data_IF_029761021665
#
_entry.id   IF_029761021665
#
_cell.length_a   1.000
_cell.length_b   1.000
_cell.length_c   1.000
_cell.angle_alpha   90.00
_cell.angle_beta   90.00
_cell.angle_gamma   90.00
#
_symmetry.space_group_name_H-M   'P 1'
#
loop_
_entity.id
_entity.type
_entity.pdbx_description
1 polymer ?
#
# COMPACT_ATOMS: atom_id res chain seq x y z
N UNK A 1 6.80 -20.21 -12.56
CA UNK A 1 7.14 -19.43 -11.46
C UNK A 1 5.24 -19.09 -11.04
N UNK A 2 4.54 -19.42 -9.60
CA UNK A 2 3.94 -18.77 -8.85
C UNK A 2 3.04 -17.55 -9.23
N UNK A 3 2.12 -16.97 -9.58
CA UNK A 3 2.37 -15.88 -9.48
C UNK A 3 1.81 -15.29 -8.41
N UNK A 4 2.81 -14.36 -7.74
CA UNK A 4 2.86 -13.75 -6.70
C UNK A 4 1.44 -12.79 -6.72
N UNK A 5 0.41 -12.97 -5.63
CA UNK A 5 -0.59 -11.46 -5.70
C UNK A 5 0.40 -10.78 -4.70
N UNK A 6 0.03 -9.58 -5.02
CA UNK A 6 0.75 -8.20 -4.35
C UNK A 6 -0.22 -7.24 -4.06
N UNK A 7 -0.56 -7.00 -2.95
CA UNK A 7 -1.09 -5.60 -2.72
C UNK A 7 -0.92 -4.51 -3.74
N UNK A 8 -2.12 -3.93 -4.29
CA UNK A 8 -2.07 -3.02 -5.09
C UNK A 8 -3.58 -2.24 -4.44
N UNK A 9 -3.85 -1.05 -5.01
CA UNK A 9 -4.47 0.15 -4.79
C UNK A 9 -6.07 -0.57 -4.69
N UNK A 10 -6.28 -1.44 -5.66
CA UNK A 10 -7.80 -2.25 -5.65
C UNK A 10 -8.10 -3.70 -5.06
N UNK A 11 -6.92 -4.20 -3.99
CA UNK A 11 -6.95 -5.06 -3.46
C UNK A 11 -6.31 -4.87 -2.26
N UNK A 12 -6.12 -3.56 -1.46
CA UNK A 12 -5.53 -3.39 -0.58
C UNK A 12 -6.58 -3.38 0.41
N UNK A 13 -6.16 -4.81 1.81
CA UNK A 13 -6.90 -5.25 2.82
C UNK A 13 -7.29 -3.73 4.17
N UNK A 14 -7.53 -3.06 4.19
CA UNK A 14 -7.30 -2.03 5.34
C UNK A 14 -8.89 -2.55 6.85
N UNK A 15 -7.95 -2.85 7.64
CA UNK A 15 -8.43 -2.98 8.71
C UNK A 15 -9.22 -1.99 9.68
N UNK A 16 -8.33 -0.86 9.78
CA UNK A 16 -9.04 0.03 10.52
C UNK A 16 -8.39 1.42 9.76
N UNK A 17 -8.61 2.45 9.88
CA UNK A 17 -8.34 3.99 9.08
C UNK A 17 -8.66 5.27 10.28
N UNK A 18 -8.41 5.82 10.43
CA UNK A 18 -9.17 6.90 11.04
C UNK A 18 -7.62 7.98 10.45
N UNK A 19 -7.76 9.62 11.33
CA UNK A 19 -6.99 10.40 10.33
C UNK A 19 -5.70 10.82 11.09
N UNK A 20 -5.42 9.57 11.70
CA UNK A 20 -3.70 9.47 11.95
C UNK A 20 -3.25 8.35 11.64
N UNK A 21 -4.12 7.12 11.75
CA UNK A 21 -3.75 5.83 11.59
C UNK A 21 -3.89 5.21 10.01
N UNK A 22 -3.03 4.05 9.88
CA UNK A 22 -4.07 3.00 9.10
C UNK A 22 -3.46 1.82 9.63
N UNK A 23 -4.63 0.52 9.76
CA UNK A 23 -4.04 -0.44 9.65
C UNK A 23 -4.30 -1.34 8.82
N UNK A 24 -3.00 -2.10 7.79
CA UNK A 24 -3.49 -2.81 6.75
C UNK A 24 -3.57 -4.43 7.03
N UNK A 25 -4.34 -5.56 6.73
CA UNK A 25 -3.76 -6.42 6.43
C UNK A 25 -2.92 -7.27 5.79
N UNK A 26 -1.44 -7.36 5.60
CA UNK A 26 -0.22 -7.09 4.95
C UNK A 26 -0.40 -8.32 4.00
N UNK A 27 -0.19 -8.93 2.81
CA UNK A 27 0.02 -10.08 2.31
C UNK A 27 1.45 -10.91 1.99
N UNK A 28 1.45 -11.75 2.30
CA UNK A 28 3.06 -12.83 2.24
C UNK A 28 3.34 -11.94 0.84
N UNK A 29 4.55 -11.47 1.33
CA UNK A 29 5.81 -11.76 0.03
C UNK A 29 5.08 -9.86 -0.44
N UNK A 30 4.47 -8.95 0.01
CA UNK A 30 4.40 -7.68 0.17
C UNK A 30 6.02 -7.27 0.87
N UNK A 31 6.85 -6.33 0.56
CA UNK A 31 8.24 -5.58 1.20
C UNK A 31 7.09 -4.93 1.52
N UNK A 32 7.39 -3.93 2.73
CA UNK A 32 7.08 -2.92 3.46
C UNK A 32 8.10 -2.15 3.24
N UNK A 33 9.33 -2.16 3.46
CA UNK A 33 10.46 -0.98 2.71
C UNK A 33 10.86 -1.60 1.70
N UNK A 34 11.28 -0.36 0.63
CA UNK A 34 11.96 -0.71 -0.93
C UNK A 34 13.39 -1.67 -0.30
N UNK A 35 13.98 -2.20 -1.14
CA UNK A 35 15.04 -2.83 -1.28
C UNK A 35 15.89 -2.97 -2.86
N UNK A 36 17.12 -3.31 -2.58
CA UNK A 36 17.77 -3.70 -3.82
C UNK A 36 16.66 -4.73 -5.23
N UNK A 37 15.69 -5.40 -4.71
CA UNK A 37 14.83 -5.77 -5.68
C UNK A 37 14.16 -4.81 -6.89
N UNK A 38 13.72 -3.57 -6.15
CA UNK A 38 12.94 -2.49 -7.48
C UNK A 38 11.55 -3.09 -6.89
N UNK A 39 10.86 -4.02 -6.00
CA UNK A 39 9.37 -4.05 -6.11
C UNK A 39 9.31 -2.58 -5.53
N UNK A 40 7.75 -2.57 -5.21
CA UNK A 40 6.86 -1.75 -5.14
C UNK A 40 6.85 -1.81 -3.93
N UNK A 41 6.82 -0.94 -2.53
CA UNK A 41 6.63 -1.45 -1.44
C UNK A 41 5.50 -1.03 -0.53
N UNK A 42 4.55 -1.64 -0.29
CA UNK A 42 3.26 -1.75 0.29
C UNK A 42 3.18 -0.13 1.16
N UNK A 43 4.52 0.62 2.00
CA UNK A 43 4.01 1.92 1.85
C UNK A 43 3.47 3.16 0.90
N UNK A 44 4.35 2.54 -0.21
CA UNK A 44 3.63 3.21 -1.21
C UNK A 44 2.57 2.88 -2.29
N UNK A 45 1.84 1.66 -2.26
CA UNK A 45 0.78 1.52 -2.56
C UNK A 45 -0.75 2.28 -1.55
N UNK A 46 -0.32 2.46 0.10
CA UNK A 46 -0.71 2.40 0.53
C UNK A 46 -1.21 4.21 0.75
N UNK A 47 0.26 5.39 0.50
CA UNK A 47 0.25 6.36 -0.20
C UNK A 47 -0.54 6.52 -1.59
N UNK A 48 -0.77 5.65 -2.45
CA UNK A 48 -1.62 6.25 -3.51
C UNK A 48 -3.13 5.62 -3.38
N UNK A 49 -3.31 4.74 -2.09
CA UNK A 49 -4.62 4.81 -1.62
C UNK A 49 -4.97 5.53 -0.91
N UNK A 50 -4.60 6.45 -0.32
CA UNK A 50 -5.23 7.32 0.30
C UNK A 50 -5.08 8.94 -0.83
N UNK A 51 -3.81 8.60 -1.23
CA UNK A 51 -4.27 9.67 -3.00
C UNK A 51 -5.35 9.95 -3.26
N UNK A 52 -6.07 8.56 -3.95
CA UNK A 52 -6.67 8.24 -4.97
C UNK A 52 -8.40 8.29 -4.23
N UNK A 53 -8.28 7.64 -3.19
CA UNK A 53 -9.39 8.09 -2.02
C UNK A 53 -10.19 9.16 -1.59
N UNK A 54 -9.17 10.00 -1.33
CA UNK A 54 -9.40 11.30 -0.84
C UNK A 54 -9.15 12.44 -1.93
N UNK A 55 -8.80 11.98 -3.10
CA UNK A 55 -8.56 12.83 -4.14
C UNK A 55 -7.54 14.07 -3.78
N UNK A 56 -6.93 13.79 -2.65
CA UNK A 56 -5.81 14.47 -2.32
C UNK A 56 -4.83 15.13 -3.63
N UNK A 57 -4.71 16.69 -3.69
CA UNK A 57 -3.93 17.78 -4.23
C UNK A 57 -2.43 17.17 -3.79
N UNK A 58 -1.44 17.04 -4.95
CA UNK A 58 -0.08 16.95 -4.67
C UNK A 58 0.40 15.40 -4.11
N UNK A 59 1.28 15.18 -3.09
CA UNK A 59 1.72 14.21 -2.42
C UNK A 59 1.34 13.94 -1.48
N UNK A 60 1.40 12.18 -0.93
CA UNK A 60 0.96 11.64 0.25
C UNK A 60 2.38 11.09 0.49
N UNK A 61 2.85 11.72 2.12
CA UNK A 61 3.58 11.81 2.86
C UNK A 61 3.48 10.75 3.52
#
# INVERSE_FOLDING_TARGET
MSDKIISTTQNLQVLHEDNHLIIVNKRPGDIVQGDKTGDVPLSEVVKEYIKIKYNKPGNVY
#
